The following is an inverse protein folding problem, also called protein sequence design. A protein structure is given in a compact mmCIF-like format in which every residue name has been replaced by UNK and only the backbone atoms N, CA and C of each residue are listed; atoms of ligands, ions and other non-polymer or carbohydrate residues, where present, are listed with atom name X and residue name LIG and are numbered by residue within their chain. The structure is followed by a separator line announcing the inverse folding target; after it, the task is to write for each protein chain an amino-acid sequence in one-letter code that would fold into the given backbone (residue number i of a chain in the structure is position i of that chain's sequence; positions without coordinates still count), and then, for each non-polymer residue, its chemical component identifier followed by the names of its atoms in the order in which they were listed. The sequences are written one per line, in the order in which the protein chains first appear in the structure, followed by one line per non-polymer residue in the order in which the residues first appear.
data_IF_024292384654
#
_entry.id   IF_024292384654
#
_cell.length_a   1.000
_cell.length_b   1.000
_cell.length_c   1.000
_cell.angle_alpha   90.00
_cell.angle_beta   90.00
_cell.angle_gamma   90.00
#
_symmetry.space_group_name_H-M   'P 1'
#
loop_
_entity.id
_entity.type
_entity.pdbx_description
1 polymer ?
#
# COMPACT_ATOMS: atom_id res chain seq x y z
N UNK A 1 1.98 1.24 -11.58
CA UNK A 1 1.60 1.83 -10.28
C UNK A 1 0.08 1.22 -10.81
N UNK A 2 -0.10 0.79 -11.52
CA UNK A 2 -1.91 0.08 -11.63
C UNK A 2 -1.52 -1.47 -12.46
N UNK A 3 -0.51 -1.77 -12.36
CA UNK A 3 0.06 -3.35 -12.20
C UNK A 3 -0.85 -4.76 -11.88
N UNK A 4 -1.89 -4.05 -10.86
CA UNK A 4 -2.79 -5.50 -10.30
C UNK A 4 -3.69 -5.15 -11.76
N UNK A 5 -4.03 -3.85 -11.68
CA UNK A 5 -4.93 -3.77 -13.19
C UNK A 5 -4.84 -4.23 -14.32
N UNK A 6 -3.58 -4.26 -14.80
CA UNK A 6 -2.86 -4.52 -16.17
C UNK A 6 -2.81 -6.53 -15.86
N UNK A 7 -2.55 -6.95 -15.22
CA UNK A 7 -2.08 -8.21 -15.28
C UNK A 7 -3.53 -8.95 -14.16
N UNK A 8 -4.40 -8.29 -14.20
CA UNK A 8 -5.57 -9.15 -13.79
C UNK A 8 -6.02 -10.82 -14.02
N UNK A 9 -5.69 -10.53 -15.77
CA UNK A 9 -6.58 -12.08 -16.89
C UNK A 9 -5.48 -12.36 -17.76
N UNK A 10 -4.22 -11.86 -16.48
CA UNK A 10 -3.13 -12.51 -17.14
C UNK A 10 -2.60 -14.37 -16.96
N UNK A 11 -3.12 -15.58 -17.50
CA UNK A 11 -3.29 -16.68 -16.61
C UNK A 11 -2.25 -17.16 -16.59
N UNK A 12 -0.81 -16.54 -17.06
CA UNK A 12 0.62 -16.90 -16.50
C UNK A 12 0.91 -16.36 -15.06
N UNK A 13 0.25 -15.50 -14.62
CA UNK A 13 0.55 -14.53 -13.38
C UNK A 13 -0.64 -15.19 -12.27
N UNK A 14 0.17 -15.19 -11.21
CA UNK A 14 -0.67 -15.50 -9.95
C UNK A 14 -0.42 -14.53 -9.04
N UNK A 15 -1.45 -13.15 -9.35
CA UNK A 15 -1.81 -11.95 -8.77
C UNK A 15 -2.38 -11.76 -7.30
N UNK A 16 -0.91 -11.35 -6.68
CA UNK A 16 -1.98 -11.30 -5.05
C UNK A 16 -1.68 -9.69 -5.09
N UNK A 17 -2.90 -9.03 -4.18
CA UNK A 17 -2.97 -7.22 -4.59
C UNK A 17 -2.71 -7.21 -3.00
N UNK A 18 -1.74 -6.66 -2.41
CA UNK A 18 -1.41 -5.67 -1.40
C UNK A 18 -1.55 -4.46 -1.01
N UNK A 19 -2.36 -3.71 0.18
CA UNK A 19 -2.92 -2.41 0.41
C UNK A 19 -2.17 -2.34 1.82
N UNK A 20 -0.72 -1.52 1.95
CA UNK A 20 -0.20 -1.51 3.33
C UNK A 20 -0.07 0.09 3.57
N UNK A 21 -0.93 0.17 4.69
CA UNK A 21 -1.56 1.67 5.21
C UNK A 21 -0.38 2.02 7.00
N UNK A 22 -0.93 2.66 7.35
CA UNK A 22 -0.72 3.44 8.43
C UNK A 22 -1.35 5.06 8.94
N UNK A 23 -1.26 4.69 9.90
CA UNK A 23 -2.45 5.93 10.69
C UNK A 23 -1.19 7.14 10.33
N UNK A 24 -2.40 8.42 9.58
CA UNK A 24 -1.52 9.99 9.20
C UNK A 24 -0.41 10.25 10.35
N UNK A 25 -0.62 9.95 11.56
CA UNK A 25 0.43 10.83 12.56
C UNK A 25 1.79 9.68 12.11
N UNK A 26 1.69 8.78 12.34
CA UNK A 26 2.66 7.35 12.16
C UNK A 26 3.60 7.86 10.50
N UNK A 27 3.10 8.06 9.91
CA UNK A 27 3.69 8.14 8.22
C UNK A 27 4.29 9.72 8.57
N UNK A 28 3.52 10.69 9.35
CA UNK A 28 3.93 11.93 9.18
C UNK A 28 5.47 11.94 10.02
N UNK A 29 5.41 11.21 11.00
CA UNK A 29 6.88 10.84 12.17
C UNK A 29 7.79 10.16 11.22
N UNK A 30 7.19 9.00 10.33
CA UNK A 30 8.45 8.52 9.07
C UNK A 30 8.82 9.45 8.56
N UNK A 31 7.63 10.45 7.67
CA UNK A 31 8.49 11.02 6.50
C UNK A 31 9.37 12.30 7.22
N UNK A 32 8.96 13.04 8.28
CA UNK A 32 9.78 13.89 8.96
C UNK A 32 10.91 13.71 8.80
N UNK A 33 11.19 12.12 10.03
CA UNK A 33 12.74 11.76 10.36
C UNK A 33 13.29 11.51 8.78
N UNK A 34 12.56 11.36 7.53
CA UNK A 34 13.39 10.37 6.53
C UNK A 34 13.99 12.01 5.54
N UNK A 35 12.97 13.11 5.55
CA UNK A 35 13.15 14.00 4.75
C UNK A 35 13.90 15.02 5.24
N UNK A 36 13.92 14.84 7.12
CA UNK A 36 14.90 16.02 7.92
C UNK A 36 13.65 17.43 7.69
N UNK A 37 12.12 16.97 7.23
CA UNK A 37 11.52 18.38 7.20
C UNK A 37 10.80 18.59 8.87
N UNK A 38 10.13 19.59 8.63
CA UNK A 38 8.76 19.49 9.53
C UNK A 38 7.91 18.64 10.00
N UNK A 39 6.99 18.37 10.83
CA UNK A 39 5.76 17.59 10.52
C UNK A 39 4.95 18.24 9.86
N UNK A 40 4.82 19.54 9.50
CA UNK A 40 3.95 20.31 8.66
C UNK A 40 4.12 20.24 7.66
N UNK A 41 5.21 19.89 6.70
CA UNK A 41 5.86 20.03 5.31
C UNK A 41 5.70 18.82 5.16
N UNK A 42 6.19 17.55 6.24
CA UNK A 42 5.64 16.27 5.90
C UNK A 42 4.19 15.68 5.53
N UNK A 43 3.70 16.12 6.15
CA UNK A 43 1.96 15.96 6.00
C UNK A 43 1.57 16.85 4.94
N UNK A 44 1.77 18.27 4.51
CA UNK A 44 1.41 18.14 3.44
C UNK A 44 2.29 17.67 2.09
N UNK A 45 2.80 16.85 2.28
CA UNK A 45 3.78 16.14 1.01
C UNK A 45 2.93 14.87 1.07
N UNK A 46 2.66 14.14 2.02
CA UNK A 46 1.63 12.77 2.26
C UNK A 46 0.54 13.23 1.65
N UNK A 47 -0.32 14.07 2.13
CA UNK A 47 -1.82 14.51 1.39
C UNK A 47 -1.48 14.50 0.05
N UNK A 48 -0.59 15.17 -0.26
CA UNK A 48 -0.67 15.68 -2.29
C UNK A 48 0.01 14.43 -2.86
N UNK A 49 0.61 13.30 -2.43
CA UNK A 49 1.27 11.85 -2.83
C UNK A 49 0.25 11.25 -2.96
N UNK A 50 -0.28 11.10 -1.75
CA UNK A 50 -1.73 10.28 -1.91
C UNK A 50 -3.20 10.42 -2.59
N UNK A 51 -2.98 11.87 -2.68
CA UNK A 51 -4.37 12.02 -3.57
C UNK A 51 -3.78 12.06 -4.97
N UNK A 52 -2.51 12.01 -5.66
CA UNK A 52 -1.97 11.71 -6.49
C UNK A 52 -2.36 10.53 -7.00
N UNK A 53 -1.68 9.58 -5.99
CA UNK A 53 -2.03 7.60 -6.59
C UNK A 53 -3.19 7.67 -6.19
N UNK A 54 -4.18 7.98 -5.69
CA UNK A 54 -5.80 7.76 -5.64
C UNK A 54 -6.54 8.32 -7.12
N UNK A 55 -6.08 9.28 -7.51
CA UNK A 55 -6.66 9.98 -8.65
C UNK A 55 -5.98 9.31 -9.73
N UNK A 56 -4.64 9.13 -9.42
CA UNK A 56 -4.10 7.29 -11.29
C UNK A 56 -4.69 6.42 -10.97
N UNK A 57 -5.07 5.75 -9.72
CA UNK A 57 -5.36 4.36 -9.70
C UNK A 57 -6.78 4.24 -10.23
N UNK A 58 -7.94 5.22 -9.25
CA UNK A 58 -9.18 5.39 -9.56
C UNK A 58 -9.56 5.78 -10.95
N UNK A 59 -8.81 6.37 -12.04
CA UNK A 59 -8.63 6.70 -13.17
C UNK A 59 -8.65 5.39 -14.47
N UNK A 60 -7.32 4.96 -14.08
CA UNK A 60 -7.17 3.70 -14.76
C UNK A 60 -7.55 1.85 -14.76
N UNK A 61 -7.82 1.71 -13.23
CA UNK A 61 -8.23 0.61 -12.65
C UNK A 61 -9.83 0.39 -12.70
N UNK A 62 -10.60 1.45 -12.54
CA UNK A 62 -11.91 1.50 -12.05
C UNK A 62 -12.73 0.97 -10.89
N UNK A 63 -11.23 0.99 -9.91
CA UNK A 63 -11.36 0.46 -8.52
C UNK A 63 -11.01 1.99 -8.05
N UNK A 64 -11.33 1.78 -6.63
CA UNK A 64 -11.19 2.75 -5.50
C UNK A 64 -10.35 2.48 -4.89
N UNK A 65 -8.56 3.39 -5.08
CA UNK A 65 -7.47 3.21 -4.14
C UNK A 65 -7.59 3.20 -2.95
N UNK A 66 -7.31 1.88 -2.18
CA UNK A 66 -7.52 1.68 -0.41
C UNK A 66 -9.16 1.06 0.02
N UNK A 67 -9.52 0.97 -0.91
CA UNK A 67 -10.82 0.23 -1.03
C UNK A 67 -10.62 -1.49 -0.90
N UNK A 68 -10.73 -1.80 0.45
CA UNK A 68 -10.28 -3.03 1.02
C UNK A 68 -10.80 -3.99 0.43
N UNK A 69 -11.90 -3.76 -0.51
CA UNK A 69 -12.29 -5.03 -1.87
C UNK A 69 -11.67 -5.01 -2.95
N UNK A 70 -10.62 -4.16 -3.49
CA UNK A 70 -9.55 -4.49 -4.30
C UNK A 70 -7.91 -4.71 -4.03
N UNK A 71 -8.03 -5.22 -2.49
CA UNK A 71 -6.92 -5.63 -2.52
C UNK A 71 -7.52 -7.37 -1.64
N UNK A 72 -6.16 -8.27 -1.65
CA UNK A 72 -6.48 -9.73 -1.38
C UNK A 72 -6.03 -9.60 0.42
N UNK A 73 -5.14 -8.26 0.14
CA UNK A 73 -5.08 -7.74 2.12
C UNK A 73 -4.33 -6.52 2.17
N UNK A 74 -4.98 -6.03 3.20
CA UNK A 74 -5.18 -4.73 3.31
C UNK A 74 -4.41 -5.18 5.42
N UNK A 75 -2.89 -4.02 5.12
CA UNK A 75 -1.80 -4.81 6.50
C UNK A 75 -1.58 -2.61 6.96
N UNK A 76 -2.33 -2.96 8.61
CA UNK A 76 -1.65 -1.26 8.97
C UNK A 76 -0.30 -1.91 9.63
N UNK A 77 0.76 -0.99 9.44
CA UNK A 77 2.07 -1.62 9.73
C UNK A 77 2.12 -0.52 10.56
N UNK A 78 1.77 0.22 11.46
CA UNK A 78 1.62 0.90 12.69
C UNK A 78 1.94 -0.47 14.13
N UNK A 79 3.06 0.39 14.30
CA UNK A 79 3.78 -1.05 15.72
C UNK A 79 4.39 -2.28 15.10
N UNK A 80 4.48 -2.11 13.92
CA UNK A 80 5.08 -3.58 13.04
C UNK A 80 6.70 -2.38 12.21
N UNK A 81 7.63 -3.52 12.48
CA UNK A 81 8.88 -3.53 11.57
C UNK A 81 8.48 -3.95 10.19
N UNK A 82 9.39 -3.34 9.36
CA UNK A 82 9.80 -4.26 7.73
C UNK A 82 9.47 -5.65 7.69
N UNK A 83 10.43 -6.29 8.71
CA UNK A 83 10.53 -7.26 8.85
C UNK A 83 9.30 -8.27 9.06
N UNK A 84 8.62 -7.67 10.29
CA UNK A 84 7.28 -8.68 10.49
C UNK A 84 5.92 -7.89 9.77
N UNK A 85 5.94 -7.04 8.97
CA UNK A 85 5.61 -6.95 7.55
C UNK A 85 5.33 -8.15 6.11
N UNK A 86 7.00 -8.63 6.11
CA UNK A 86 6.91 -9.40 5.11
C UNK A 86 7.22 -10.95 5.82
N UNK A 87 6.97 -11.16 6.95
CA UNK A 87 6.84 -12.44 7.27
C UNK A 87 5.27 -12.43 7.74
N UNK A 88 4.16 -11.49 7.76
CA UNK A 88 2.54 -11.73 7.33
C UNK A 88 2.44 -11.52 5.99
N UNK A 89 3.29 -11.44 5.33
CA UNK A 89 2.71 -11.24 3.86
C UNK A 89 2.90 -12.99 3.32
N UNK A 90 4.27 -13.30 3.95
CA UNK A 90 4.97 -14.41 3.51
C UNK A 90 3.79 -16.08 3.74
N UNK A 91 3.53 -15.45 5.14
CA UNK A 91 2.41 -16.60 5.86
C UNK A 91 1.41 -16.35 4.99
N UNK A 92 0.72 -15.42 4.10
CA UNK A 92 -0.44 -15.52 3.38
C UNK A 92 -0.07 -16.01 2.38
N UNK A 93 0.71 -15.84 1.50
CA UNK A 93 0.67 -16.45 0.89
C UNK A 93 1.35 -18.48 0.72
N UNK A 94 1.72 -18.82 1.49
CA UNK A 94 1.85 -20.32 2.36
C UNK A 94 0.43 -20.67 2.11
N UNK A 95 -0.49 -20.16 3.35
CA UNK A 95 -1.90 -20.00 3.39
C UNK A 95 -2.90 -19.94 1.80
N UNK A 96 -2.33 -19.35 0.84
CA UNK A 96 -2.66 -19.35 -0.30
C UNK A 96 -2.21 -20.02 -1.09
N UNK A 97 -1.23 -21.19 -0.96
CA UNK A 97 -0.66 -22.22 -1.63
C UNK A 97 0.74 -21.18 -2.83
N UNK A 98 1.14 -20.40 -2.83
CA UNK A 98 1.56 -19.13 -3.60
C UNK A 98 3.25 -20.12 -3.52
N UNK A 99 3.71 -20.48 -2.01
CA UNK A 99 4.83 -20.32 -1.82
C UNK A 99 4.60 -21.66 -1.07
#
# INVERSE_FOLDING_TARGET
RCADYVLRDDPNVALVNLFVHAPLAARIRRESARTNTTPAEAEKRIRQVDKERAAYYNFFSSKRWGDAQAYDLCVNTDGLEIRDVAKLVLRYLELRGLC
#
